data_IF_676989812778
#
_entry.id   IF_676989812778
#
_cell.length_a   1.000
_cell.length_b   1.000
_cell.length_c   1.000
_cell.angle_alpha   90.00
_cell.angle_beta   90.00
_cell.angle_gamma   90.00
#
_symmetry.space_group_name_H-M   'P 1'
#
loop_
_entity.id
_entity.type
_entity.pdbx_description
1 polymer ?
#
# COMPACT_ATOMS: atom_id res chain seq x y z
N UNK A 1 1.87 40.25 0.29
CA UNK A 1 1.06 40.26 -1.22
C UNK A 1 1.63 38.81 -1.94
N UNK A 2 2.33 37.70 -1.59
CA UNK A 2 3.37 36.95 -2.11
C UNK A 2 2.49 35.75 -2.28
N UNK A 3 1.95 34.52 -1.45
CA UNK A 3 1.29 33.37 -1.28
C UNK A 3 -0.02 32.80 -1.84
N UNK A 4 -0.72 34.01 -2.47
CA UNK A 4 -1.40 33.98 -3.48
C UNK A 4 -1.04 33.48 -5.05
N UNK A 5 -0.21 34.35 -5.45
CA UNK A 5 0.34 33.66 -6.45
C UNK A 5 0.88 32.25 -6.77
N UNK A 6 1.60 31.55 -5.83
CA UNK A 6 2.48 30.69 -5.98
C UNK A 6 1.39 28.97 -5.87
N UNK A 7 0.02 29.86 -4.95
CA UNK A 7 -0.82 28.72 -5.23
C UNK A 7 -1.52 28.67 -6.49
N UNK A 8 -1.62 29.46 -7.26
CA UNK A 8 -2.11 29.11 -8.62
C UNK A 8 -1.02 28.97 -9.56
N UNK A 9 -0.01 28.86 -9.29
CA UNK A 9 0.84 28.19 -10.29
C UNK A 9 1.06 26.84 -10.09
N UNK A 10 0.63 26.43 -8.74
CA UNK A 10 0.55 24.79 -8.42
C UNK A 10 -0.15 24.57 -8.87
N UNK A 11 -1.84 25.01 -8.81
CA UNK A 11 -2.61 24.66 -9.30
C UNK A 11 -2.68 24.15 -11.12
N UNK A 12 -2.15 25.30 -11.83
CA UNK A 12 -2.17 24.99 -13.34
C UNK A 12 -1.24 23.81 -13.23
N UNK A 13 -0.31 23.88 -12.50
CA UNK A 13 0.69 22.83 -12.60
C UNK A 13 -0.12 21.42 -12.40
N UNK A 14 -0.58 20.93 -11.77
CA UNK A 14 -1.51 20.13 -11.29
C UNK A 14 -2.50 19.39 -12.10
N UNK A 15 -2.98 20.76 -13.01
CA UNK A 15 -3.87 20.40 -14.18
C UNK A 15 -3.50 19.99 -15.11
N UNK A 16 -2.25 20.51 -15.84
CA UNK A 16 -1.23 20.04 -16.69
C UNK A 16 -0.88 18.46 -16.57
N UNK A 17 -0.34 18.53 -15.41
CA UNK A 17 -0.34 16.73 -14.99
C UNK A 17 -1.25 15.89 -15.22
N UNK A 18 -2.31 16.00 -14.90
CA UNK A 18 -3.38 14.97 -14.95
C UNK A 18 -4.21 15.26 -16.58
N UNK A 19 -4.16 16.57 -16.87
CA UNK A 19 -4.42 16.25 -18.40
C UNK A 19 -3.34 15.80 -19.74
N UNK A 20 -2.21 15.37 -19.47
CA UNK A 20 -1.05 14.99 -19.80
C UNK A 20 -0.34 16.04 -20.61
N UNK A 21 -0.60 17.11 -20.38
CA UNK A 21 -0.12 18.33 -21.01
C UNK A 21 1.18 18.53 -20.77
N UNK A 22 1.77 18.19 -19.68
CA UNK A 22 2.99 17.97 -19.09
C UNK A 22 4.08 18.64 -19.99
N UNK A 23 4.90 19.38 -20.17
CA UNK A 23 6.39 19.24 -21.40
C UNK A 23 7.06 18.59 -20.67
N UNK A 24 7.63 18.11 -19.46
CA UNK A 24 8.27 17.25 -18.95
C UNK A 24 7.88 15.87 -18.43
N UNK A 25 8.87 14.84 -19.25
CA UNK A 25 8.19 13.81 -17.86
C UNK A 25 7.81 13.53 -17.17
N UNK A 26 8.94 13.96 -16.24
CA UNK A 26 8.76 14.08 -14.64
C UNK A 26 7.58 14.75 -14.13
N UNK A 27 6.80 15.50 -14.87
CA UNK A 27 5.93 15.94 -14.21
C UNK A 27 4.47 15.72 -14.95
N UNK A 28 4.69 14.33 -15.73
CA UNK A 28 3.34 13.74 -16.05
C UNK A 28 2.64 12.79 -15.50
N UNK A 29 1.48 12.38 -15.02
CA UNK A 29 1.10 10.97 -13.97
C UNK A 29 1.48 9.74 -14.49
N UNK A 30 1.88 8.88 -13.99
CA UNK A 30 2.40 7.98 -13.84
C UNK A 30 1.28 6.77 -15.17
N UNK A 31 1.60 6.36 -16.04
CA UNK A 31 0.82 5.31 -16.95
C UNK A 31 0.39 4.64 -15.38
N UNK A 32 -1.14 3.52 -16.01
CA UNK A 32 -1.64 2.73 -15.20
C UNK A 32 -0.39 1.61 -14.78
N UNK A 33 -0.03 0.98 -15.78
CA UNK A 33 1.16 0.34 -16.03
C UNK A 33 2.25 0.48 -14.38
N UNK A 34 2.30 1.87 -14.76
CA UNK A 34 3.82 2.09 -14.22
C UNK A 34 3.15 2.28 -12.75
N UNK A 35 1.97 2.85 -12.21
CA UNK A 35 1.62 2.66 -11.08
C UNK A 35 1.46 1.26 -10.81
N UNK A 36 1.25 0.56 -11.03
CA UNK A 36 0.73 -1.17 -11.02
C UNK A 36 2.44 -2.00 -10.63
N UNK A 37 3.36 -1.56 -11.43
CA UNK A 37 4.91 -2.25 -11.03
C UNK A 37 5.62 -1.68 -9.89
N UNK A 38 5.25 -0.10 -9.54
CA UNK A 38 5.32 0.70 -8.42
C UNK A 38 4.11 0.17 -7.04
N UNK A 39 3.29 -0.11 -7.37
CA UNK A 39 2.60 -0.83 -6.25
C UNK A 39 3.01 -2.17 -5.77
N UNK A 40 3.23 -2.72 -6.99
CA UNK A 40 3.83 -4.36 -6.81
C UNK A 40 5.10 -3.93 -5.97
N UNK A 41 6.08 -3.39 -6.12
CA UNK A 41 7.72 -3.17 -5.50
C UNK A 41 7.20 -2.80 -4.42
N UNK A 42 6.16 -1.75 -4.05
CA UNK A 42 6.26 -1.89 -2.65
C UNK A 42 5.30 -2.62 -1.72
N UNK A 43 3.88 -3.36 -2.61
CA UNK A 43 3.32 -4.55 -1.75
C UNK A 43 3.87 -5.48 -1.35
N UNK A 44 5.45 -5.81 -1.71
CA UNK A 44 6.17 -6.87 -1.77
C UNK A 44 7.53 -6.39 -0.46
N UNK A 45 7.41 -6.99 0.96
CA UNK A 45 8.82 -6.99 1.57
C UNK A 45 9.10 -8.10 0.82
N UNK A 46 10.27 -7.99 0.48
CA UNK A 46 10.88 -9.16 0.14
C UNK A 46 10.39 -10.24 0.98
N UNK A 47 9.54 -11.18 0.81
CA UNK A 47 8.76 -11.93 1.51
C UNK A 47 9.45 -12.89 1.97
N UNK A 48 10.43 -12.43 3.34
CA UNK A 48 11.65 -13.28 4.28
C UNK A 48 11.22 -14.66 3.73
N UNK A 49 11.81 -15.35 2.92
CA UNK A 49 11.71 -16.69 2.77
C UNK A 49 11.61 -17.05 4.07
N UNK A 50 10.55 -17.89 4.29
CA UNK A 50 10.26 -18.54 5.42
C UNK A 50 11.64 -19.42 6.36
N UNK A 51 12.57 -18.36 7.22
CA UNK A 51 13.44 -18.98 7.41
C UNK A 51 14.07 -20.06 7.47
N UNK A 52 14.92 -20.96 7.23
CA UNK A 52 15.21 -22.24 7.28
C UNK A 52 15.00 -22.67 8.82
N UNK A 53 15.39 -22.12 9.55
CA UNK A 53 15.41 -22.06 11.08
C UNK A 53 13.77 -22.20 11.51
N UNK A 54 13.21 -21.34 10.85
CA UNK A 54 11.30 -21.72 10.92
C UNK A 54 10.92 -22.64 10.36
N UNK A 55 11.24 -23.35 8.81
CA UNK A 55 10.63 -24.60 8.42
C UNK A 55 11.29 -26.23 10.07
N UNK A 56 12.33 -25.74 9.93
CA UNK A 56 12.44 -26.78 11.04
C UNK A 56 12.00 -26.89 12.22
N UNK A 57 11.37 -25.67 12.77
CA UNK A 57 10.45 -25.97 13.76
C UNK A 57 9.06 -25.91 14.04
N UNK A 58 8.32 -26.66 12.30
CA UNK A 58 7.28 -26.44 11.99
C UNK A 58 6.03 -27.65 12.72
N UNK A 59 6.94 -28.13 12.93
CA UNK A 59 5.65 -29.16 14.18
C UNK A 59 6.11 -29.22 15.12
N UNK A 60 7.03 -27.63 15.68
CA UNK A 60 6.38 -27.45 17.12
C UNK A 60 5.35 -26.44 17.29
N UNK A 61 4.35 -26.73 18.43
CA UNK A 61 3.35 -25.68 18.53
C UNK A 61 3.72 -24.49 19.45
N UNK A 62 3.05 -23.73 18.28
CA UNK A 62 3.05 -22.80 19.08
C UNK A 62 2.22 -22.23 19.81
N UNK A 63 2.08 -21.92 21.18
CA UNK A 63 0.93 -21.43 21.99
C UNK A 63 1.50 -19.63 22.15
N UNK A 64 0.85 -18.67 21.59
CA UNK A 64 1.68 -17.61 22.46
C UNK A 64 0.39 -16.73 23.06
N UNK A 65 0.58 -15.81 24.26
CA UNK A 65 0.03 -15.11 24.88
C UNK A 65 -1.61 -14.28 24.37
N UNK A 66 -1.56 -14.25 23.05
CA UNK A 66 -2.42 -13.90 21.63
C UNK A 66 -3.35 -14.71 21.70
N UNK A 67 -2.89 -16.59 21.53
CA UNK A 67 -4.55 -17.51 21.88
C UNK A 67 -5.04 -17.62 23.02
N UNK A 68 -4.57 -16.92 24.03
CA UNK A 68 -5.16 -16.76 25.15
C UNK A 68 -6.33 -15.63 25.09
N UNK A 69 -6.57 -15.25 23.90
CA UNK A 69 -7.70 -13.93 24.20
C UNK A 69 -8.87 -15.11 23.70
N UNK A 70 -9.75 -15.68 23.89
CA UNK A 70 -11.06 -16.04 24.20
C UNK A 70 -12.06 -14.88 23.29
N UNK A 71 -11.81 -14.51 22.10
CA UNK A 71 -13.01 -13.51 21.33
C UNK A 71 -13.76 -14.44 20.50
N UNK A 72 -14.85 -14.95 21.60
CA UNK A 72 -16.08 -15.99 21.25
C UNK A 72 -16.77 -14.86 20.20
N UNK A 73 -16.91 -15.53 18.67
CA UNK A 73 -17.56 -14.78 17.82
C UNK A 73 -18.83 -14.49 17.81
N UNK A 74 -19.74 -13.24 18.29
CA UNK A 74 -21.17 -13.21 18.59
C UNK A 74 -21.62 -14.27 17.48
N UNK A 75 -23.04 -14.80 17.47
CA UNK A 75 -23.63 -15.47 16.96
C UNK A 75 -24.64 -14.33 15.45
N UNK A 76 -24.25 -14.92 14.60
CA UNK A 76 -24.46 -14.28 13.35
C UNK A 76 -23.28 -13.55 12.55
N UNK A 77 -22.19 -13.62 12.94
CA UNK A 77 -21.03 -13.10 12.64
C UNK A 77 -20.82 -14.06 11.39
N UNK A 78 -21.27 -14.70 11.10
CA UNK A 78 -20.86 -15.49 9.21
C UNK A 78 -21.84 -15.13 8.49
N UNK A 79 -22.59 -14.12 8.41
CA UNK A 79 -23.53 -13.32 7.44
C UNK A 79 -22.26 -12.80 6.09
N UNK A 80 -21.94 -13.89 5.12
CA UNK A 80 -21.35 -13.52 4.28
C UNK A 80 -22.81 -12.54 3.29
N UNK A 81 -22.85 -10.96 3.46
CA UNK A 81 -23.32 -11.09 1.93
C UNK A 81 -22.64 -10.26 0.88
#
# INVERSE_FOLDING_TARGET
>A
MTESHRKDHESEARKRRHEGTAQRPEDKVPTYQEALDEAVEESFPASDPISPSVAEKADREVSTPKDDKDWKLKPGSQTKR
#
